data_IF_718601635248
#
_entry.id   IF_718601635248
#
_cell.length_a   1.000
_cell.length_b   1.000
_cell.length_c   1.000
_cell.angle_alpha   90.00
_cell.angle_beta   90.00
_cell.angle_gamma   90.00
#
_symmetry.space_group_name_H-M   'P 1'
#
loop_
_entity.id
_entity.type
_entity.pdbx_description
1 polymer ?
#
# COMPACT_ATOMS: atom_id res chain seq x y z
N UNK A 1 -1.38 -15.75 -4.87
CA UNK A 1 -2.81 -14.80 -4.27
C UNK A 1 -2.91 -15.00 -2.36
N UNK A 2 -2.04 -13.85 -1.99
CA UNK A 2 -2.18 -13.92 -0.54
C UNK A 2 -3.16 -13.07 -0.43
N UNK A 3 -4.28 -13.88 0.77
CA UNK A 3 -5.06 -13.14 1.40
C UNK A 3 -4.72 -11.90 1.93
N UNK A 4 -5.39 -10.58 1.49
CA UNK A 4 -5.61 -9.35 2.22
C UNK A 4 -5.77 -10.08 3.71
N UNK A 5 -5.16 -9.56 4.64
CA UNK A 5 -5.78 -9.94 6.25
C UNK A 5 -6.21 -8.51 7.13
N UNK A 6 -7.58 -8.89 6.46
CA UNK A 6 -8.82 -8.37 6.70
C UNK A 6 -9.16 -7.99 8.47
N UNK A 7 -8.16 -7.92 8.84
CA UNK A 7 -8.33 -8.02 10.72
C UNK A 7 -9.07 -6.71 11.02
N UNK A 8 -10.76 -6.98 11.28
CA UNK A 8 -11.12 -6.57 12.00
C UNK A 8 -12.05 -5.56 11.14
N UNK A 9 -12.55 -5.41 10.18
CA UNK A 9 -13.45 -4.37 9.12
C UNK A 9 -14.70 -5.49 10.15
N UNK A 10 -15.64 -4.14 10.91
CA UNK A 10 -16.83 -4.28 11.40
C UNK A 10 -17.78 -5.08 10.14
N UNK A 11 -18.35 -6.41 10.87
CA UNK A 11 -19.64 -6.42 9.90
C UNK A 11 -20.82 -6.10 10.43
N UNK A 12 -21.63 -5.67 9.07
CA UNK A 12 -22.83 -5.51 9.07
C UNK A 12 -23.79 -6.75 7.95
N UNK A 13 -25.23 -6.54 9.28
CA UNK A 13 -26.13 -7.36 8.50
C UNK A 13 -27.35 -6.73 8.97
N UNK A 14 -28.63 -7.26 7.96
CA UNK A 14 -29.32 -6.98 8.52
C UNK A 14 -29.92 -5.45 8.34
N UNK A 15 -31.03 -5.15 9.69
CA UNK A 15 -31.05 -3.49 10.32
C UNK A 15 -29.91 -2.86 10.84
N UNK A 16 -28.71 -3.37 10.90
CA UNK A 16 -27.24 -2.75 11.32
C UNK A 16 -26.91 -2.42 9.98
N UNK A 17 -27.18 -3.14 8.91
CA UNK A 17 -26.26 -2.66 7.63
C UNK A 17 -27.00 -1.01 7.26
N UNK A 18 -28.58 -0.88 7.39
CA UNK A 18 -29.20 0.16 7.12
C UNK A 18 -29.03 1.47 7.79
N UNK A 19 -29.02 0.85 9.54
CA UNK A 19 -28.37 1.87 10.46
C UNK A 19 -26.76 2.56 9.88
N UNK A 20 -25.99 1.73 10.07
CA UNK A 20 -24.45 2.16 9.39
C UNK A 20 -24.38 3.37 8.25
N UNK A 21 -25.45 3.04 6.83
CA UNK A 21 -25.83 3.85 5.66
C UNK A 21 -26.46 4.84 6.72
N UNK A 22 -26.97 5.16 7.16
CA UNK A 22 -27.45 6.11 8.06
C UNK A 22 -26.94 7.16 8.33
N UNK A 23 -26.08 6.39 9.30
CA UNK A 23 -25.01 7.15 9.94
C UNK A 23 -24.02 7.66 8.91
N UNK A 24 -24.13 7.69 8.17
CA UNK A 24 -23.40 8.22 6.56
C UNK A 24 -22.10 7.39 6.67
N UNK A 25 -21.82 5.89 6.68
CA UNK A 25 -20.70 5.14 6.51
C UNK A 25 -20.84 4.36 5.43
N UNK A 26 -19.92 4.55 4.88
CA UNK A 26 -19.53 3.64 2.90
C UNK A 26 -19.40 2.40 3.67
N UNK A 27 -20.28 1.69 3.17
CA UNK A 27 -19.85 0.01 3.43
C UNK A 27 -19.16 -1.08 1.67
N UNK A 28 -19.20 -1.79 2.27
CA UNK A 28 -18.40 -2.27 0.67
C UNK A 28 -19.66 -3.82 1.06
N UNK A 29 -19.73 -4.41 -0.45
CA UNK A 29 -20.42 -5.97 -0.47
C UNK A 29 -19.48 -6.33 -1.49
N UNK A 30 -18.77 -7.38 -1.49
CA UNK A 30 -17.84 -7.37 -2.87
C UNK A 30 -17.08 -6.80 -3.60
N UNK A 31 -17.42 -6.53 -4.45
CA UNK A 31 -16.90 -4.85 -4.97
C UNK A 31 -17.60 -4.05 -5.59
N UNK A 32 -18.81 -4.08 -4.37
CA UNK A 32 -19.68 -2.64 -4.61
C UNK A 32 -19.68 -2.11 -3.24
N UNK A 33 -19.42 -0.47 -3.68
CA UNK A 33 -19.94 0.24 -1.92
C UNK A 33 -20.91 0.92 -2.17
N UNK A 34 -21.43 1.16 -1.29
CA UNK A 34 -22.54 1.82 -1.16
C UNK A 34 -22.47 3.14 -0.11
N UNK A 35 -23.42 3.93 -0.34
CA UNK A 35 -23.54 4.98 0.94
C UNK A 35 -24.89 5.41 0.13
N UNK A 36 -25.45 6.33 1.82
CA UNK A 36 -26.32 7.24 1.69
C UNK A 36 -25.83 8.34 1.46
N UNK A 37 -26.85 9.35 0.30
CA UNK A 37 -26.53 10.73 0.71
C UNK A 37 -27.80 11.65 0.52
N UNK A 38 -28.33 11.90 1.43
CA UNK A 38 -30.20 12.51 1.74
C UNK A 38 -30.59 11.33 1.82
N UNK A 39 -31.79 11.29 1.23
CA UNK A 39 -32.74 10.09 0.82
C UNK A 39 -32.20 8.99 -0.34
N UNK A 40 -31.56 9.36 -0.65
CA UNK A 40 -30.68 8.19 -1.76
C UNK A 40 -30.09 7.53 -1.47
N UNK A 41 -29.75 6.47 -2.36
CA UNK A 41 -28.49 5.61 -2.13
C UNK A 41 -27.67 5.51 -3.10
N UNK A 42 -26.78 5.02 -2.70
CA UNK A 42 -25.96 5.40 -4.24
C UNK A 42 -24.76 4.53 -4.39
N UNK A 43 -24.43 3.57 -5.41
CA UNK A 43 -23.55 2.50 -5.55
C UNK A 43 -22.64 2.91 -6.42
N UNK A 44 -21.10 2.31 -6.00
CA UNK A 44 -19.90 2.24 -7.13
C UNK A 44 -19.46 0.68 -7.28
N UNK A 45 -19.50 0.83 -8.49
CA UNK A 45 -18.71 -0.94 -8.75
C UNK A 45 -17.33 -0.18 -9.29
N UNK A 46 -16.43 -0.94 -8.17
CA UNK A 46 -15.13 -0.63 -8.84
C UNK A 46 -14.72 1.07 -9.03
N UNK A 47 -13.81 1.05 -9.99
CA UNK A 47 -13.58 2.47 -10.63
C UNK A 47 -14.71 3.63 -10.78
N UNK A 48 -16.16 3.33 -11.35
CA UNK A 48 -17.04 3.73 -11.59
C UNK A 48 -17.30 4.83 -10.68
N UNK A 49 -18.01 6.21 -11.05
CA UNK A 49 -18.41 6.98 -10.46
C UNK A 49 -19.67 6.88 -9.82
N UNK A 50 -20.14 7.43 -8.56
CA UNK A 50 -21.30 7.17 -7.98
C UNK A 50 -22.50 7.22 -8.30
N UNK A 51 -23.15 6.31 -9.18
CA UNK A 51 -24.68 6.11 -9.56
C UNK A 51 -25.86 5.57 -8.72
N UNK A 52 -26.87 6.34 -9.05
CA UNK A 52 -28.04 6.05 -8.17
C UNK A 52 -28.65 4.79 -8.05
N UNK A 53 -28.33 3.66 -6.65
CA UNK A 53 -28.35 2.45 -6.65
C UNK A 53 -30.36 2.34 -6.58
N UNK A 54 -30.44 1.02 -7.10
CA UNK A 54 -31.62 0.89 -6.80
C UNK A 54 -32.18 -0.73 -6.99
N UNK A 55 -31.08 -0.96 -6.03
CA UNK A 55 -30.98 -2.03 -4.87
C UNK A 55 -32.39 -2.35 -3.86
N UNK A 56 -33.11 -3.27 -4.10
CA UNK A 56 -34.10 -3.58 -3.09
C UNK A 56 -33.72 -3.62 -1.39
N UNK A 57 -34.48 -3.11 0.01
CA UNK A 57 -34.01 -3.50 1.19
C UNK A 57 -33.54 -5.10 1.41
N UNK A 58 -33.97 -5.84 0.40
CA UNK A 58 -34.06 -7.20 0.89
C UNK A 58 -32.49 -7.38 0.71
N UNK A 59 -31.91 -6.76 -0.15
CA UNK A 59 -30.35 -7.40 -0.78
C UNK A 59 -29.79 -6.58 0.12
N UNK A 60 -29.95 -5.54 1.47
CA UNK A 60 -29.19 -5.22 2.49
C UNK A 60 -29.50 -5.97 4.06
N UNK A 61 -30.85 -6.77 3.87
CA UNK A 61 -31.54 -7.32 4.89
C UNK A 61 -30.55 -9.34 4.76
N UNK A 62 -30.31 -9.19 3.61
CA UNK A 62 -29.57 -10.60 3.41
C UNK A 62 -28.08 -10.67 3.15
N UNK A 63 -27.84 -9.88 3.09
CA UNK A 63 -25.84 -10.13 2.72
C UNK A 63 -25.46 -9.14 3.66
N UNK A 64 -23.86 -9.86 4.00
CA UNK A 64 -22.39 -8.81 4.70
C UNK A 64 -21.95 -7.73 4.30
N UNK A 65 -22.14 -6.75 4.85
CA UNK A 65 -21.60 -5.93 4.38
C UNK A 65 -20.29 -5.56 5.18
N UNK A 66 -19.48 -4.76 5.01
CA UNK A 66 -18.03 -4.33 5.73
C UNK A 66 -17.79 -2.97 5.77
N UNK A 67 -17.62 -2.18 6.82
CA UNK A 67 -17.73 -0.67 6.62
C UNK A 67 -15.88 -0.47 5.72
N UNK A 68 -16.47 0.80 4.97
CA UNK A 68 -14.88 0.53 3.98
C UNK A 68 -13.95 1.81 4.97
N UNK A 69 -12.77 0.60 5.43
CA UNK A 69 -11.53 1.26 6.42
C UNK A 69 -11.33 2.84 5.67
N UNK A 70 -11.80 3.63 6.25
CA UNK A 70 -11.70 5.26 5.88
C UNK A 70 -9.74 5.23 6.29
N UNK A 71 -9.03 6.03 5.38
CA UNK A 71 -7.99 5.99 5.83
C UNK A 71 -7.88 7.23 6.89
N UNK A 72 -7.06 7.17 7.42
CA UNK A 72 -6.42 7.98 8.62
C UNK A 72 -5.21 8.02 8.70
N UNK A 73 -4.82 9.55 9.62
CA UNK A 73 -3.58 10.16 9.73
C UNK A 73 -2.39 9.10 9.82
N UNK A 74 -1.47 8.82 8.79
CA UNK A 74 -0.15 8.03 9.46
C UNK A 74 -0.70 6.09 8.32
N UNK A 75 -1.99 6.41 7.99
CA UNK A 75 -1.92 5.48 6.90
C UNK A 75 -1.42 5.86 5.43
N UNK A 76 -0.75 4.47 5.18
CA UNK A 76 -0.47 4.37 3.48
C UNK A 76 -1.09 4.13 2.79
N UNK A 77 -1.78 4.74 1.51
CA UNK A 77 -2.95 4.76 0.86
C UNK A 77 -2.33 4.38 -0.69
N UNK A 78 -2.94 3.93 -1.23
CA UNK A 78 -3.18 4.16 -3.21
C UNK A 78 -4.44 4.48 -3.32
N UNK A 79 -4.36 5.26 -4.05
CA UNK A 79 -5.94 6.19 -5.22
C UNK A 79 -4.79 5.90 -6.33
N UNK A 80 -6.31 5.60 -6.96
CA UNK A 80 -6.26 5.39 -8.71
C UNK A 80 -7.29 6.66 -9.02
N UNK A 81 -6.74 7.34 -9.83
CA UNK A 81 -7.15 8.80 -10.46
C UNK A 81 -7.16 8.22 -11.68
N UNK A 82 -7.84 8.87 -13.08
CA UNK A 82 -8.10 8.29 -14.06
C UNK A 82 -6.92 8.53 -15.06
N UNK A 83 -6.12 9.40 -14.62
CA UNK A 83 -4.47 9.58 -15.50
C UNK A 83 -3.57 9.09 -14.59
N UNK A 84 -3.56 9.26 -13.48
CA UNK A 84 -2.76 8.58 -12.43
C UNK A 84 -2.79 7.47 -11.05
N UNK A 85 -1.71 6.93 -10.77
CA UNK A 85 -1.84 6.19 -9.55
C UNK A 85 -0.61 6.73 -8.57
N UNK A 86 -1.45 7.21 -7.41
CA UNK A 86 -0.79 7.97 -5.94
C UNK A 86 -0.49 7.19 -5.58
N UNK A 87 0.45 6.89 -4.42
CA UNK A 87 1.03 6.30 -3.48
C UNK A 87 1.56 7.02 -2.51
N UNK A 88 0.83 6.99 -1.30
CA UNK A 88 1.88 8.25 -0.21
C UNK A 88 1.13 7.57 1.37
N UNK A 89 1.50 8.57 2.39
CA UNK A 89 1.25 8.80 3.39
C UNK A 89 0.13 9.93 3.97
N UNK A 90 -0.91 9.51 4.52
CA UNK A 90 -1.87 10.66 4.62
C UNK A 90 -1.37 11.26 5.83
N UNK A 91 -0.98 12.87 5.48
CA UNK A 91 -1.03 13.46 6.71
C UNK A 91 -2.02 14.19 7.29
N UNK A 92 -3.56 14.32 6.62
CA UNK A 92 -4.35 15.00 7.07
C UNK A 92 -5.46 14.27 6.64
N UNK A 93 -6.74 14.18 7.40
CA UNK A 93 -8.13 14.32 6.55
C UNK A 93 -9.02 15.15 7.20
N UNK A 94 -9.82 15.61 6.18
CA UNK A 94 -10.43 16.60 6.31
C UNK A 94 -11.99 16.57 4.78
N UNK A 95 -13.00 16.03 5.84
CA UNK A 95 -14.37 15.86 4.99
C UNK A 95 -14.23 15.37 3.69
N UNK A 96 -13.66 13.98 3.83
CA UNK A 96 -13.21 13.32 2.09
C UNK A 96 -12.54 13.19 1.52
N UNK A 97 -11.93 14.49 2.13
CA UNK A 97 -10.16 14.45 1.39
C UNK A 97 -8.75 14.28 2.55
N UNK A 98 -7.75 13.39 1.88
CA UNK A 98 -6.62 13.19 2.33
C UNK A 98 -5.88 14.05 1.72
N UNK A 99 -4.69 14.78 2.29
CA UNK A 99 -3.48 15.22 2.25
C UNK A 99 -2.26 13.77 2.38
N UNK A 100 -1.51 13.95 1.20
CA UNK A 100 -0.82 12.38 0.54
C UNK A 100 0.29 13.20 -0.11
N UNK A 101 1.71 13.27 0.40
CA UNK A 101 2.98 13.70 0.46
C UNK A 101 2.62 15.64 -0.27
N UNK A 102 1.76 16.04 0.44
CA UNK A 102 1.49 17.62 -0.39
C UNK A 102 0.62 17.58 -1.03
N UNK A 103 -0.23 16.64 -1.76
CA UNK A 103 -1.21 16.75 -2.48
C UNK A 103 -2.35 16.46 -2.12
N UNK A 104 -3.59 17.47 -2.43
CA UNK A 104 -4.83 17.25 -1.82
C UNK A 104 -5.69 15.88 -2.56
N UNK A 105 -5.93 14.97 -1.88
CA UNK A 105 -6.56 13.85 -2.78
C UNK A 105 -8.07 13.62 -2.48
N UNK A 106 -9.18 13.37 -3.25
CA UNK A 106 -10.44 13.29 -3.02
C UNK A 106 -10.39 11.54 -2.38
N UNK A 107 -10.86 11.44 -1.16
CA UNK A 107 -11.14 10.17 -1.38
C UNK A 107 -12.45 9.42 -1.88
N UNK A 108 -13.54 10.10 -2.39
CA UNK A 108 -14.30 9.68 -3.10
C UNK A 108 -14.13 8.94 -4.09
N UNK A 109 -12.66 9.08 -4.47
CA UNK A 109 -11.90 7.97 -5.45
C UNK A 109 -11.79 6.57 -4.90
N UNK A 110 -11.11 5.61 -5.82
CA UNK A 110 -11.20 4.31 -5.14
C UNK A 110 -9.68 4.53 -4.46
N UNK A 111 -9.66 4.45 -2.81
CA UNK A 111 -8.84 4.53 -2.39
C UNK A 111 -8.53 3.08 -1.21
N UNK A 112 -7.10 2.16 -1.71
CA UNK A 112 -6.66 0.71 -0.87
C UNK A 112 -5.73 1.60 0.53
N UNK A 113 -5.70 1.02 1.42
CA UNK A 113 -5.08 1.47 2.39
C UNK A 113 -4.28 0.39 2.22
N UNK A 114 -2.64 0.50 1.98
CA UNK A 114 -1.87 -0.67 1.98
C UNK A 114 -1.31 -1.10 3.28
N UNK A 115 -0.91 -2.62 3.05
CA UNK A 115 -0.42 -3.60 4.49
C UNK A 115 1.23 -3.04 4.10
N UNK A 116 1.38 -3.29 5.48
CA UNK A 116 2.88 -3.08 5.87
C UNK A 116 3.92 -3.47 4.85
N UNK A 117 3.50 -4.09 4.74
CA UNK A 117 4.49 -5.34 3.17
C UNK A 117 4.50 -4.28 1.94
N UNK A 118 3.46 -3.92 1.42
CA UNK A 118 2.83 -3.53 0.00
C UNK A 118 3.72 -1.87 0.28
N UNK A 119 3.34 -1.12 1.67
CA UNK A 119 4.38 0.11 2.09
C UNK A 119 5.93 -0.16 1.90
N UNK A 120 6.58 -1.16 2.11
CA UNK A 120 7.66 -1.42 2.56
C UNK A 120 8.56 -2.05 1.35
N UNK A 121 8.07 -2.37 0.41
CA UNK A 121 8.01 -2.69 -1.02
C UNK A 121 7.95 -1.43 -2.01
N UNK A 122 7.02 -0.86 -2.18
CA UNK A 122 6.88 0.44 -2.49
C UNK A 122 8.34 1.62 -1.81
N UNK A 123 8.59 1.64 -0.67
CA UNK A 123 9.69 2.45 -0.12
C UNK A 123 10.92 1.84 -0.77
N UNK A 124 10.87 0.57 -0.89
CA UNK A 124 12.09 -0.03 -1.51
C UNK A 124 12.64 0.44 -3.22
N UNK A 125 11.25 0.29 -4.11
CA UNK A 125 11.26 0.85 -5.33
C UNK A 125 11.97 2.26 -5.53
N UNK A 126 11.34 3.27 -4.60
CA UNK A 126 11.56 4.35 -4.29
C UNK A 126 12.69 4.57 -4.37
N UNK A 127 13.70 4.32 -3.34
CA UNK A 127 14.80 3.96 -3.19
C UNK A 127 16.01 3.61 -4.61
N UNK A 128 15.57 2.67 -5.15
CA UNK A 128 16.45 2.91 -6.43
C UNK A 128 15.94 3.50 -7.43
N UNK A 129 14.46 4.11 -7.72
CA UNK A 129 14.49 5.54 -8.31
C UNK A 129 14.78 6.25 -8.09
N UNK A 130 15.34 7.08 -6.61
CA UNK A 130 15.72 7.69 -6.45
C UNK A 130 17.86 8.20 -7.04
N UNK A 131 18.56 7.01 -7.22
CA UNK A 131 19.44 6.78 -7.50
C UNK A 131 19.91 6.24 -9.42
N UNK A 132 18.20 6.25 -9.80
CA UNK A 132 18.40 6.14 -11.47
C UNK A 132 18.44 4.66 -11.76
N UNK A 133 17.92 3.58 -11.07
CA UNK A 133 18.02 2.00 -11.17
C UNK A 133 16.98 1.60 -11.21
N UNK A 134 16.50 0.26 -11.77
CA UNK A 134 15.87 -0.64 -11.68
C UNK A 134 15.40 -1.29 -10.81
N UNK A 135 14.21 -1.56 -9.84
CA UNK A 135 14.23 -2.45 -8.76
C UNK A 135 14.78 -3.56 -8.58
N UNK A 136 15.29 -3.74 -7.79
CA UNK A 136 16.60 -4.75 -7.73
C UNK A 136 17.97 -4.43 -8.08
N UNK A 137 18.13 -4.36 -8.82
CA UNK A 137 19.58 -3.64 -9.17
C UNK A 137 20.67 -3.29 -8.73
N UNK A 138 20.96 -3.85 -7.92
CA UNK A 138 21.99 -4.13 -6.86
C UNK A 138 23.25 -3.92 -7.95
N UNK A 139 24.44 -2.84 -7.47
CA UNK A 139 25.94 -3.32 -7.73
C UNK A 139 26.92 -3.48 -6.94
N UNK A 140 28.14 -4.04 -6.90
CA UNK A 140 29.19 -3.78 -6.41
C UNK A 140 29.46 -2.47 -5.56
N UNK A 141 29.58 -2.33 -4.29
CA UNK A 141 30.13 -1.80 -3.30
C UNK A 141 28.55 -1.38 -2.61
N UNK A 142 27.23 -1.53 -3.20
CA UNK A 142 26.19 -0.74 -2.38
C UNK A 142 25.72 -1.40 -1.33
N UNK A 143 25.61 -1.20 -0.14
CA UNK A 143 25.74 -1.32 1.21
C UNK A 143 23.89 -1.93 1.50
N UNK A 144 23.47 -3.54 2.03
CA UNK A 144 22.30 -3.74 2.01
C UNK A 144 22.00 -4.57 4.01
N UNK A 145 20.94 -4.11 3.84
CA UNK A 145 20.15 -5.07 5.16
C UNK A 145 19.69 -6.43 4.54
N UNK A 146 20.80 -7.54 4.86
CA UNK A 146 19.73 -8.97 5.10
C UNK A 146 18.87 -9.19 5.74
N UNK A 147 17.02 -9.01 5.69
CA UNK A 147 16.33 -9.36 6.30
C UNK A 147 16.28 -10.13 7.23
N UNK A 148 16.24 -11.56 6.72
CA UNK A 148 16.53 -12.99 7.12
C UNK A 148 17.67 -13.29 7.72
N UNK A 149 18.39 -12.59 7.85
CA UNK A 149 19.81 -13.11 8.84
C UNK A 149 19.82 -11.85 9.90
N UNK A 150 18.83 -10.59 10.07
CA UNK A 150 19.27 -9.15 10.53
C UNK A 150 21.07 -8.90 10.06
N UNK A 151 21.40 -9.04 9.33
CA UNK A 151 23.06 -8.23 8.99
C UNK A 151 23.14 -7.14 8.04
N UNK A 152 24.43 -6.61 7.79
CA UNK A 152 24.59 -5.46 6.96
C UNK A 152 25.38 -6.31 6.50
N UNK A 153 25.21 -6.14 5.21
CA UNK A 153 26.10 -6.72 4.09
C UNK A 153 26.63 -5.59 3.20
N UNK A 154 27.69 -6.07 2.42
CA UNK A 154 28.09 -5.32 0.79
C UNK A 154 27.79 -6.40 -0.39
N UNK A 155 27.36 -5.51 -1.27
CA UNK A 155 26.75 -6.34 -2.42
C UNK A 155 28.61 -6.57 -2.81
N UNK A 156 28.75 -7.57 -3.50
CA UNK A 156 30.30 -7.91 -4.24
C UNK A 156 29.97 -8.42 -5.95
N UNK A 157 28.38 -8.95 -6.06
CA UNK A 157 28.11 -9.20 -7.54
C UNK A 157 28.16 -8.53 -8.66
N UNK A 158 28.48 -8.38 -9.63
CA UNK A 158 27.91 -7.41 -10.93
C UNK A 158 26.71 -8.06 -11.69
N UNK A 159 25.95 -9.10 -11.41
CA UNK A 159 25.00 -9.80 -11.87
C UNK A 159 23.92 -10.49 -10.62
N UNK A 160 22.60 -9.78 -10.40
CA UNK A 160 21.81 -9.48 -10.09
C UNK A 160 20.49 -10.26 -10.27
N UNK A 161 20.41 -10.79 -11.10
CA UNK A 161 19.18 -11.49 -12.03
C UNK A 161 18.78 -12.43 -11.16
N UNK A 162 19.29 -13.39 -10.71
CA UNK A 162 18.74 -14.83 -9.43
C UNK A 162 18.94 -14.53 -8.42
N UNK A 163 20.51 -14.20 -7.86
CA UNK A 163 21.04 -14.15 -6.37
C UNK A 163 22.04 -13.05 -6.59
N UNK A 164 22.44 -12.70 -4.85
CA UNK A 164 23.11 -11.35 -5.08
C UNK A 164 24.09 -12.02 -4.14
N UNK A 165 25.56 -11.94 -4.25
CA UNK A 165 26.34 -12.04 -3.65
C UNK A 165 27.11 -10.86 -2.76
N UNK A 166 27.27 -11.08 -1.74
CA UNK A 166 26.98 -10.45 -0.19
C UNK A 166 28.68 -10.59 0.42
N UNK A 167 29.30 -9.61 0.88
CA UNK A 167 30.27 -9.98 2.16
C UNK A 167 29.58 -8.99 3.61
N UNK A 168 29.59 -9.90 4.42
CA UNK A 168 29.18 -9.05 5.83
C UNK A 168 30.24 -8.55 6.43
N UNK A 169 29.82 -7.04 6.55
CA UNK A 169 30.56 -6.14 7.38
C UNK A 169 31.08 -6.65 8.78
N UNK A 170 31.84 -6.33 9.21
CA UNK A 170 32.74 -5.98 10.24
C UNK A 170 32.95 -7.89 11.11
N UNK A 171 32.65 -8.51 9.87
CA UNK A 171 32.72 -10.26 10.21
C UNK A 171 33.59 -11.07 9.06
N UNK A 172 35.18 -11.05 9.65
CA UNK A 172 35.47 -11.62 8.70
C UNK A 172 35.26 -12.54 7.54
N UNK A 173 35.14 -12.59 6.38
CA UNK A 173 35.31 -12.90 5.24
C UNK A 173 34.32 -14.03 4.86
N UNK A 174 33.00 -13.91 6.09
CA UNK A 174 31.80 -14.89 5.05
C UNK A 174 31.01 -13.93 4.30
N UNK A 175 31.59 -14.94 3.34
CA UNK A 175 30.44 -14.55 2.15
C UNK A 175 29.09 -15.37 2.39
N UNK A 176 28.08 -14.48 1.58
CA UNK A 176 26.48 -14.88 1.69
C UNK A 176 26.00 -14.97 0.48
N UNK A 177 24.54 -15.47 0.43
CA UNK A 177 23.56 -15.13 -0.96
C UNK A 177 22.91 -15.02 -0.38
N UNK A 178 21.77 -14.03 -1.17
CA UNK A 178 20.32 -13.81 -1.12
C UNK A 178 20.02 -13.92 -2.13
N UNK A 179 18.24 -14.03 -2.20
CA UNK A 179 17.62 -13.16 -3.37
C UNK A 179 17.58 -11.68 -3.32
N UNK A 180 17.13 -11.20 -4.49
CA UNK A 180 17.20 -9.76 -4.18
C UNK A 180 16.07 -9.15 -3.56
N UNK A 181 14.78 -9.55 -3.54
CA UNK A 181 13.58 -9.14 -2.92
C UNK A 181 13.91 -9.77 -1.28
N UNK A 182 14.57 -10.31 -1.01
CA UNK A 182 15.25 -10.77 1.02
C UNK A 182 16.37 -9.35 0.76
N UNK A 183 16.71 -8.17 0.13
CA UNK A 183 17.55 -7.61 0.93
C UNK A 183 16.68 -5.82 0.72
N UNK A 184 17.33 -5.16 1.58
CA UNK A 184 17.07 -3.60 1.73
C UNK A 184 17.77 -3.16 1.67
N UNK A 185 17.85 -2.05 0.23
CA UNK A 185 18.88 -1.09 0.26
C UNK A 185 19.46 -0.19 1.30
N UNK A 186 20.09 -0.04 2.03
CA UNK A 186 20.55 1.17 3.21
C UNK A 186 22.05 2.37 2.52
N UNK A 187 22.72 1.51 1.37
CA UNK A 187 23.53 3.13 1.03
C UNK A 187 23.40 2.16 -0.66
N UNK A 188 23.44 3.20 -1.46
CA UNK A 188 24.16 2.95 -3.27
C UNK A 188 25.17 4.06 -3.38
N UNK A 189 25.77 2.65 -3.93
CA UNK A 189 27.50 3.11 -4.23
C UNK A 189 27.38 4.98 -4.79
N UNK A 190 26.01 4.88 -5.50
CA UNK A 190 26.18 6.47 -6.06
C UNK A 190 26.38 7.39 -5.11
N UNK A 191 25.84 7.23 -3.77
CA UNK A 191 25.80 8.07 -3.15
C UNK A 191 27.12 7.62 -1.96
N UNK A 192 27.50 7.33 -2.34
CA UNK A 192 29.09 6.89 -1.35
C UNK A 192 29.96 8.08 -1.19
N UNK A 193 30.43 8.77 0.34
CA UNK A 193 31.04 9.89 -0.12
C UNK A 193 33.03 9.22 -0.79
N UNK A 194 33.21 9.84 -1.50
CA UNK A 194 34.94 9.17 -1.35
C UNK A 194 35.11 10.29 -0.78
N UNK A 195 36.27 9.25 0.31
CA UNK A 195 37.27 10.12 1.67
C UNK A 195 38.58 9.51 1.10
N UNK A 196 39.38 9.49 -0.01
CA UNK A 196 40.10 8.90 -0.35
C UNK A 196 41.38 10.71 -0.59
#
# INVERSE_FOLDING_TARGET
>A
MSKVNVDELKVYTGGETLKALMEGKILNWETDQYKLDGEFLYEKNGNNDWTRSYRSIDHFMRLKFTEVATPQVGDWVRVELPDKTIIGCVTEVDNLVARIEDRLVSLKHYCEILSPEQVSEYKREQAFVKVGRKPNEFKPNDIVFVNSLGITAIVISNSNNQEVRLHQINHGAKGYTAKPHQLRPISFVEQQVDLS
#
